data_IF_786420033800
#
_entry.id   IF_786420033800
#
_cell.length_a   1.000
_cell.length_b   1.000
_cell.length_c   1.000
_cell.angle_alpha   90.00
_cell.angle_beta   90.00
_cell.angle_gamma   90.00
#
_symmetry.space_group_name_H-M   'P 1'
#
loop_
_entity.id
_entity.type
_entity.pdbx_description
1 polymer ?
#
# COMPACT_ATOMS: atom_id res chain seq x y z
N UNK A 1 -5.55 21.48 14.82
CA UNK A 1 -6.23 21.71 14.05
C UNK A 1 -5.38 21.58 12.61
N UNK A 2 -5.69 20.43 11.87
CA UNK A 2 -4.96 20.06 10.50
C UNK A 2 -5.39 20.88 9.25
N UNK A 3 -4.00 21.22 8.55
CA UNK A 3 -4.07 22.41 7.20
C UNK A 3 -4.46 21.60 6.37
N UNK A 4 -5.31 22.16 5.46
CA UNK A 4 -6.41 21.93 4.40
C UNK A 4 -5.33 22.00 3.24
N UNK A 5 -4.54 20.88 2.50
CA UNK A 5 -3.52 21.23 1.63
C UNK A 5 -4.73 20.92 0.22
N UNK A 6 -5.68 20.88 -0.22
CA UNK A 6 -6.58 20.76 -1.33
C UNK A 6 -5.78 19.25 -1.90
N UNK A 7 -5.92 19.60 -3.40
CA UNK A 7 -5.70 18.30 -3.76
C UNK A 7 -3.62 17.78 -4.37
N UNK A 8 -3.51 18.27 -2.87
CA UNK A 8 -1.67 17.68 -3.11
C UNK A 8 -2.22 16.27 -1.77
N UNK A 9 -1.45 15.48 -2.28
CA UNK A 9 -0.78 14.39 -1.52
C UNK A 9 -0.48 14.52 0.58
N UNK A 10 -0.58 14.40 1.20
CA UNK A 10 -0.01 14.68 2.66
C UNK A 10 1.13 13.86 2.77
N UNK A 11 1.81 13.27 1.94
CA UNK A 11 2.93 12.38 2.18
C UNK A 11 3.99 13.13 1.53
N UNK A 12 4.03 13.52 0.12
CA UNK A 12 4.65 13.99 -0.73
C UNK A 12 5.09 15.32 -1.54
N UNK A 13 3.41 16.36 -0.70
CA UNK A 13 2.92 17.02 -1.38
C UNK A 13 2.93 17.82 -2.52
N UNK A 14 2.87 16.92 -3.36
CA UNK A 14 2.97 17.06 -5.17
C UNK A 14 1.43 17.36 -5.00
N UNK A 15 0.71 17.17 -6.46
CA UNK A 15 -0.55 17.94 -6.99
C UNK A 15 -0.79 16.42 -7.21
N UNK A 16 -2.33 16.22 -6.91
CA UNK A 16 -2.91 15.08 -7.31
C UNK A 16 -4.10 14.91 -8.17
N UNK A 17 -4.11 16.12 -9.46
CA UNK A 17 -5.58 16.09 -10.09
C UNK A 17 -5.14 15.43 -11.13
N UNK A 18 -6.54 15.73 -11.44
CA UNK A 18 -6.22 15.20 -13.54
C UNK A 18 -5.23 16.06 -14.39
N UNK A 19 -4.31 15.20 -14.95
CA UNK A 19 -3.42 15.70 -15.44
C UNK A 19 -2.02 15.75 -14.63
N UNK A 20 -2.31 15.60 -13.31
CA UNK A 20 -0.90 15.40 -12.85
C UNK A 20 0.06 14.23 -13.03
N UNK A 21 -0.56 13.22 -13.44
CA UNK A 21 0.07 11.82 -13.35
C UNK A 21 -0.23 11.47 -12.26
N UNK A 22 -0.78 11.39 -10.90
CA UNK A 22 -0.95 11.19 -9.43
C UNK A 22 -2.57 11.01 -9.59
N UNK A 23 -3.70 11.23 -10.50
CA UNK A 23 -4.50 10.66 -9.59
C UNK A 23 -5.16 9.82 -9.72
N UNK A 24 -4.63 8.88 -10.40
CA UNK A 24 -4.75 7.06 -10.82
C UNK A 24 -4.60 6.73 -8.85
N UNK A 25 -5.89 5.85 -8.15
CA UNK A 25 -5.84 5.91 -6.93
C UNK A 25 -5.31 5.94 -5.83
N UNK A 26 -5.52 8.17 -6.09
CA UNK A 26 -5.60 9.05 -4.77
C UNK A 26 -6.66 8.36 -3.82
N UNK A 27 -6.76 8.61 -2.72
CA UNK A 27 -7.43 8.22 -1.71
C UNK A 27 -7.61 9.72 -0.68
N UNK A 28 -8.66 10.09 -0.29
CA UNK A 28 -8.82 10.93 0.92
C UNK A 28 -8.06 10.53 1.90
N UNK A 29 -7.14 11.39 2.38
CA UNK A 29 -6.18 10.96 3.45
C UNK A 29 -5.94 12.52 4.63
N UNK A 30 -5.95 12.12 6.16
CA UNK A 30 -5.43 13.08 7.01
C UNK A 30 -4.62 12.47 7.80
N UNK A 31 -3.29 13.30 8.19
CA UNK A 31 -2.86 13.30 9.32
C UNK A 31 -2.71 14.05 10.31
N UNK A 32 -2.06 14.30 11.72
CA UNK A 32 -1.60 15.09 12.56
C UNK A 32 -1.66 16.77 12.36
N UNK A 33 -1.16 16.43 11.07
CA UNK A 33 -0.79 18.10 10.14
C UNK A 33 -1.52 18.79 9.20
N UNK A 34 -2.22 17.74 8.29
CA UNK A 34 -2.26 17.92 6.65
C UNK A 34 -3.95 17.12 6.34
N UNK A 35 -4.74 17.83 5.95
CA UNK A 35 -6.02 17.22 5.30
C UNK A 35 -5.95 17.18 3.46
N UNK A 36 -6.06 16.14 3.26
CA UNK A 36 -5.94 16.39 1.57
C UNK A 36 -6.23 14.62 0.80
N UNK A 37 -5.25 14.20 0.01
CA UNK A 37 -4.82 12.99 -0.71
C UNK A 37 -3.56 12.39 -0.26
N UNK A 38 -3.82 11.19 -0.69
CA UNK A 38 -2.49 10.71 -0.38
C UNK A 38 -2.30 9.72 -2.17
N UNK A 39 -1.37 9.93 -2.43
CA UNK A 39 -1.42 9.63 -3.91
C UNK A 39 -0.90 7.99 -3.92
N UNK A 40 -0.81 7.33 -5.23
CA UNK A 40 -0.26 6.25 -5.71
C UNK A 40 0.61 5.69 -5.16
N UNK A 41 2.33 6.25 -5.62
CA UNK A 41 3.02 5.85 -4.51
C UNK A 41 3.03 6.55 -3.04
N UNK A 42 2.50 7.55 -2.73
CA UNK A 42 2.70 7.31 -0.97
C UNK A 42 1.82 6.54 -0.54
N UNK A 43 0.95 5.83 -0.75
CA UNK A 43 0.26 4.81 -0.30
C UNK A 43 0.58 3.31 -0.66
N UNK A 44 1.70 3.03 -1.28
CA UNK A 44 2.14 1.99 -1.61
C UNK A 44 3.46 1.79 -0.96
N UNK A 45 3.98 0.36 -0.17
CA UNK A 45 4.69 0.22 0.53
C UNK A 45 5.76 -1.18 -0.14
N UNK A 46 7.00 -0.76 0.14
CA UNK A 46 8.29 -1.85 -0.76
C UNK A 46 8.10 -3.11 -0.14
N UNK A 47 8.13 -3.93 -1.14
CA UNK A 47 7.61 -5.30 -0.61
C UNK A 47 9.16 -5.82 0.31
N UNK A 48 9.30 -6.55 1.32
CA UNK A 48 10.80 -6.57 1.58
C UNK A 48 11.48 -7.89 1.02
N UNK A 49 10.61 -8.52 0.03
CA UNK A 49 11.54 -9.68 -0.73
C UNK A 49 11.99 -9.08 -1.87
N UNK A 50 10.76 -8.80 -2.85
CA UNK A 50 11.18 -8.30 -4.22
C UNK A 50 11.56 -7.16 -4.10
N UNK A 51 11.41 -6.27 -3.18
CA UNK A 51 11.53 -4.45 -3.73
C UNK A 51 10.61 -3.70 -4.50
N UNK A 52 9.32 -4.49 -4.82
CA UNK A 52 8.33 -3.76 -5.90
C UNK A 52 7.56 -2.93 -4.49
N UNK A 53 7.25 -1.84 -5.37
CA UNK A 53 6.51 -1.26 -4.73
C UNK A 53 4.59 -1.76 -5.05
N UNK A 54 4.04 -2.09 -3.68
CA UNK A 54 2.44 -2.42 -3.88
C UNK A 54 1.86 -1.94 -2.81
N UNK A 55 0.79 -1.54 -3.33
CA UNK A 55 -0.84 -0.86 -2.68
C UNK A 55 -1.20 -1.54 -1.67
N UNK A 56 -1.43 -3.10 -1.84
CA UNK A 56 -1.78 -4.28 -0.92
C UNK A 56 -0.57 -4.69 -0.39
N UNK A 57 -0.05 -4.36 0.58
CA UNK A 57 1.00 -4.73 1.16
C UNK A 57 0.54 -5.99 2.40
N UNK A 58 0.77 -6.77 2.67
CA UNK A 58 0.63 -7.84 3.62
C UNK A 58 1.79 -8.50 4.59
N UNK A 59 1.30 -9.01 5.72
CA UNK A 59 2.41 -9.16 6.65
C UNK A 59 2.57 -10.32 6.50
N UNK A 60 3.81 -11.09 7.18
CA UNK A 60 4.06 -12.80 7.33
C UNK A 60 4.32 -12.39 9.07
N UNK A 61 4.11 -13.99 9.50
CA UNK A 61 4.12 -14.00 10.44
C UNK A 61 5.73 -13.04 11.64
N UNK A 62 6.95 -12.92 11.21
CA UNK A 62 8.21 -12.45 11.23
C UNK A 62 7.57 -10.75 10.82
N UNK A 63 6.68 -10.46 10.35
CA UNK A 63 6.34 -9.14 10.47
C UNK A 63 6.84 -8.10 9.22
N UNK A 64 7.45 -8.92 8.39
CA UNK A 64 8.04 -8.16 6.67
C UNK A 64 6.76 -7.72 5.52
N UNK A 65 6.98 -6.61 5.53
CA UNK A 65 5.61 -6.30 4.07
C UNK A 65 6.02 -6.68 2.92
N UNK A 66 4.86 -7.67 2.62
CA UNK A 66 5.13 -8.63 1.35
C UNK A 66 4.02 -7.91 0.30
N UNK A 67 4.31 -8.06 -1.15
CA UNK A 67 2.89 -8.26 -2.12
C UNK A 67 2.14 -9.43 -2.16
N UNK A 68 1.55 -9.20 -2.67
CA UNK A 68 0.15 -10.23 -2.91
C UNK A 68 1.54 -11.38 -3.28
N UNK A 69 2.30 -11.40 -4.30
CA UNK A 69 2.77 -12.70 -4.67
C UNK A 69 3.72 -13.40 -3.66
N UNK A 70 4.52 -12.49 -3.11
CA UNK A 70 5.70 -13.29 -2.42
C UNK A 70 4.86 -13.88 -1.04
N UNK A 71 3.70 -12.72 -0.38
CA UNK A 71 2.91 -13.51 0.66
C UNK A 71 2.16 -14.93 -0.19
N UNK A 72 1.70 -15.25 -0.73
CA UNK A 72 1.59 -16.20 -1.40
C UNK A 72 2.70 -17.33 -1.64
N UNK A 73 3.34 -16.95 -1.83
CA UNK A 73 4.18 -17.97 -2.28
C UNK A 73 4.98 -18.52 -0.83
N UNK A 74 5.11 -17.41 0.08
CA UNK A 74 5.57 -18.08 2.21
C UNK A 74 4.52 -18.69 2.45
N UNK A 75 2.68 -18.37 1.95
CA UNK A 75 2.18 -19.24 2.55
C UNK A 75 2.04 -21.19 1.91
N UNK A 76 2.45 -20.58 0.69
CA UNK A 76 2.44 -21.95 -0.13
C UNK A 76 3.84 -22.77 0.17
N UNK A 77 4.87 -22.40 0.75
CA UNK A 77 5.80 -22.79 1.37
C UNK A 77 5.82 -23.73 2.60
N UNK A 78 4.75 -22.77 3.88
CA UNK A 78 4.41 -23.01 4.71
C UNK A 78 4.86 -21.90 6.06
N UNK A 79 5.90 -21.25 5.28
CA UNK A 79 6.65 -20.21 6.29
C UNK A 79 5.70 -19.12 6.85
N UNK A 80 4.43 -18.86 6.47
CA UNK A 80 3.29 -18.30 7.16
C UNK A 80 2.32 -19.02 7.71
N UNK A 81 1.86 -18.66 8.90
CA UNK A 81 0.53 -19.10 9.51
C UNK A 81 -0.73 -19.20 9.20
N UNK A 82 -0.62 -17.61 8.03
CA UNK A 82 -1.73 -17.00 7.08
C UNK A 82 -2.42 -17.58 6.02
N UNK A 83 -3.56 -18.77 6.79
CA UNK A 83 -4.43 -19.37 5.97
C UNK A 83 -4.89 -19.02 4.85
N UNK A 84 -4.37 -18.23 4.24
CA UNK A 84 -5.01 -17.50 2.36
C UNK A 84 -5.57 -19.11 1.88
N UNK A 85 -6.75 -19.49 2.13
CA UNK A 85 -6.94 -20.92 1.97
C UNK A 85 -6.61 -21.24 0.15
N UNK A 86 -5.81 -22.38 0.49
CA UNK A 86 -5.50 -22.77 -0.95
C UNK A 86 -6.49 -24.13 -0.77
N UNK A 87 -8.02 -23.84 -1.33
CA UNK A 87 -8.75 -24.15 -1.82
C UNK A 87 -8.42 -25.34 -3.16
N UNK A 88 -7.31 -25.73 -2.34
CA UNK A 88 -6.84 -27.25 -3.32
C UNK A 88 -8.66 -27.68 -3.67
N UNK A 89 -9.23 -27.73 -4.43
CA UNK A 89 -10.34 -28.58 -4.98
C UNK A 89 -9.89 -30.07 -4.68
N UNK A 90 -9.74 -31.29 -3.99
CA UNK A 90 -9.74 -32.42 -4.21
C UNK A 90 -10.23 -33.07 -6.09
#
# INVERSE_FOLDING_TARGET
MTVNIGHKCIGCHEDTQFGSGRFVNRIPAENNEYEGYLCFECQCEECDQCKELTADAMFNDDGDYLCEDCHIEQVNKGLTSDKYGILIEE
#
